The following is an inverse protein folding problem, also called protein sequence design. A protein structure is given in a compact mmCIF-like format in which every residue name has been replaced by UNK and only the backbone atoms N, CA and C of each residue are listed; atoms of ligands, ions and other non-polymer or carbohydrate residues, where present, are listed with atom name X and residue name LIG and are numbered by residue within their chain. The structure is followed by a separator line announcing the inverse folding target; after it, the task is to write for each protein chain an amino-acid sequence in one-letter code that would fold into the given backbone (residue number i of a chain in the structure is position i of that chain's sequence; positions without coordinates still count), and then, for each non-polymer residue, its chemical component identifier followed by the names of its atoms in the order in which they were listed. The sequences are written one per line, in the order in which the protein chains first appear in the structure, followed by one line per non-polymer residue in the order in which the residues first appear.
data_IF_730081054527
#
_entry.id   IF_730081054527
#
_cell.length_a   1.000
_cell.length_b   1.000
_cell.length_c   1.000
_cell.angle_alpha   90.00
_cell.angle_beta   90.00
_cell.angle_gamma   90.00
#
_symmetry.space_group_name_H-M   'P 1'
#
loop_
_entity.id
_entity.type
_entity.pdbx_description
1 polymer ?
#
# COMPACT_ATOMS: atom_id res chain seq x y z
N UNK A 1 0.61 -5.20 -14.18
CA UNK A 1 -0.67 -4.77 -13.50
C UNK A 1 -1.75 -4.01 -14.71
N UNK A 2 -2.84 -4.14 -14.78
CA UNK A 2 -3.98 -3.77 -15.30
C UNK A 2 -4.39 -1.95 -14.67
N UNK A 3 -4.97 -1.32 -15.28
CA UNK A 3 -5.75 0.61 -15.03
C UNK A 3 -5.93 0.11 -13.70
N UNK A 4 -7.19 -1.14 -13.76
CA UNK A 4 -7.55 -1.13 -11.63
C UNK A 4 -6.82 -0.99 -10.61
N UNK A 5 -6.07 -2.09 -11.59
CA UNK A 5 -4.92 -2.66 -9.87
C UNK A 5 -4.16 -0.96 -9.58
N UNK A 6 -3.62 -0.55 -10.88
CA UNK A 6 -2.61 1.02 -10.17
C UNK A 6 -4.32 1.69 -9.41
N UNK A 7 -4.80 1.80 -10.02
CA UNK A 7 -6.22 2.78 -9.62
C UNK A 7 -6.23 2.39 -7.90
N UNK A 8 -6.48 1.27 -7.93
CA UNK A 8 -6.87 0.37 -6.01
C UNK A 8 -5.41 1.15 -5.67
N UNK A 9 -3.96 0.67 -5.82
CA UNK A 9 -3.35 1.10 -4.97
C UNK A 9 -2.90 2.40 -4.62
N UNK A 10 -3.63 3.20 -6.40
CA UNK A 10 -3.53 4.71 -5.93
C UNK A 10 -4.47 4.92 -4.31
N UNK A 11 -5.08 4.35 -4.72
CA UNK A 11 -6.65 4.66 -3.59
C UNK A 11 -6.20 4.29 -2.07
N UNK A 12 -5.64 3.14 -2.26
CA UNK A 12 -5.02 2.57 -0.71
C UNK A 12 -4.40 2.88 -0.12
N UNK A 13 -3.21 4.29 -0.95
CA UNK A 13 -2.00 5.26 -0.82
C UNK A 13 -2.66 6.37 -0.21
N UNK A 14 -4.02 6.99 -0.69
CA UNK A 14 -4.24 7.65 -0.63
C UNK A 14 -5.46 7.71 0.85
N UNK A 15 -5.90 6.65 1.25
CA UNK A 15 -6.98 6.32 2.29
C UNK A 15 -5.78 6.13 3.36
N UNK A 16 -4.63 5.46 3.25
CA UNK A 16 -3.70 5.34 4.37
C UNK A 16 -3.18 6.91 4.59
N UNK A 17 -3.02 8.06 3.98
CA UNK A 17 -2.42 8.81 4.39
C UNK A 17 -3.57 9.58 5.17
N UNK A 18 -4.77 9.65 4.60
CA UNK A 18 -6.03 10.13 4.96
C UNK A 18 -6.25 9.84 6.59
N UNK A 19 -6.24 8.36 7.00
CA UNK A 19 -6.31 7.58 8.14
C UNK A 19 -5.05 8.40 9.28
N UNK A 20 -3.93 8.33 8.54
CA UNK A 20 -2.54 8.60 9.12
C UNK A 20 -2.60 10.78 9.36
N UNK A 21 -3.07 11.07 8.74
CA UNK A 21 -3.25 12.47 9.01
C UNK A 21 -5.22 12.93 9.86
N UNK A 22 -5.64 12.28 9.81
CA UNK A 22 -7.13 11.92 10.49
C UNK A 22 -6.17 11.73 11.81
N UNK A 23 -6.14 10.38 11.74
CA UNK A 23 -5.61 9.99 13.67
C UNK A 23 -4.25 10.86 14.00
N UNK A 24 -3.36 11.69 13.64
CA UNK A 24 -2.45 12.32 13.89
C UNK A 24 -3.23 13.90 14.54
N UNK A 25 -4.33 14.26 13.47
CA UNK A 25 -5.08 15.30 13.78
C UNK A 25 -6.10 15.59 15.60
N UNK A 26 -6.15 13.98 15.29
CA UNK A 26 -8.05 13.74 16.79
C UNK A 26 -6.91 13.10 17.08
N UNK A 27 -5.28 13.10 17.14
CA UNK A 27 -4.72 12.46 18.51
C UNK A 27 -5.15 10.82 18.63
N UNK A 28 -5.62 9.97 17.90
CA UNK A 28 -5.84 8.53 17.62
C UNK A 28 -5.30 7.72 17.21
N UNK A 29 -4.01 7.03 17.97
CA UNK A 29 -3.26 6.47 17.40
C UNK A 29 -3.06 4.97 17.07
N UNK A 30 -4.44 4.34 17.14
CA UNK A 30 -5.24 2.86 16.48
C UNK A 30 -5.46 3.80 14.89
N UNK A 31 -6.00 5.22 14.76
CA UNK A 31 -5.86 5.48 12.86
C UNK A 31 -4.76 5.52 12.41
N UNK A 32 -4.02 6.28 13.25
CA UNK A 32 -2.53 6.25 12.84
C UNK A 32 -1.48 5.42 12.08
N UNK A 33 -1.80 4.28 13.27
CA UNK A 33 -1.47 3.10 13.52
C UNK A 33 -2.03 2.20 12.02
N UNK A 34 -3.01 1.89 11.83
CA UNK A 34 -4.09 1.27 10.63
C UNK A 34 -3.58 2.51 9.49
N UNK A 35 -3.22 3.80 9.06
CA UNK A 35 -2.97 4.17 8.03
C UNK A 35 -1.51 3.84 7.64
N UNK A 36 -0.17 3.56 8.34
CA UNK A 36 0.76 3.25 8.44
C UNK A 36 0.68 1.68 7.88
N UNK A 37 0.13 1.02 8.94
CA UNK A 37 0.23 -0.34 8.30
C UNK A 37 -0.41 -0.66 6.67
N UNK A 38 -1.19 0.03 6.37
CA UNK A 38 -1.74 0.18 5.22
C UNK A 38 -1.19 -0.02 3.76
N UNK A 39 -0.03 1.45 4.62
CA UNK A 39 0.58 1.68 3.09
C UNK A 39 2.07 0.53 3.57
N UNK A 40 2.68 0.25 4.50
CA UNK A 40 3.57 -0.63 4.57
C UNK A 40 2.94 -2.58 3.79
N UNK A 41 2.10 -2.74 4.26
CA UNK A 41 1.49 -3.58 3.32
C UNK A 41 1.10 -3.60 1.84
N UNK A 42 0.95 -2.46 1.29
CA UNK A 42 1.19 -2.04 -0.17
C UNK A 42 2.35 -1.86 -0.53
N UNK A 43 3.18 -1.71 0.43
CA UNK A 43 5.46 -1.55 -0.36
C UNK A 43 5.26 -3.27 -0.27
N UNK A 44 4.85 -3.90 0.59
CA UNK A 44 5.38 -5.62 0.86
C UNK A 44 4.88 -6.30 -0.76
N UNK A 45 3.30 -5.88 -0.73
CA UNK A 45 2.72 -6.19 -1.98
C UNK A 45 3.28 -6.26 -3.31
N UNK A 46 3.73 -5.11 -3.20
CA UNK A 46 4.41 -4.60 -4.78
C UNK A 46 6.17 -5.32 -4.66
N UNK A 47 6.34 -5.08 -3.65
CA UNK A 47 7.91 -5.70 -3.31
C UNK A 47 8.09 -7.61 -3.58
N UNK A 48 6.84 -8.03 -3.45
CA UNK A 48 6.71 -9.58 -3.76
C UNK A 48 6.09 -9.61 -4.86
N UNK A 49 5.66 -8.91 -5.72
CA UNK A 49 4.83 -8.98 -7.55
C UNK A 49 6.26 -8.70 -7.86
N UNK A 50 7.18 -7.48 -7.86
CA UNK A 50 8.45 -7.17 -8.32
C UNK A 50 8.98 -8.72 -8.26
N UNK A 51 9.09 -9.37 -7.18
CA UNK A 51 10.13 -10.15 -7.38
C UNK A 51 9.69 -11.84 -8.02
N UNK A 52 8.25 -11.82 -8.08
CA UNK A 52 7.41 -12.58 -8.88
C UNK A 52 7.88 -12.39 -10.46
N UNK A 53 7.32 -11.28 -10.48
CA UNK A 53 8.02 -10.97 -12.07
C UNK A 53 9.28 -11.32 -12.62
N UNK A 54 10.26 -10.86 -11.75
CA UNK A 54 11.76 -11.10 -12.02
C UNK A 54 11.94 -12.59 -12.23
N UNK A 55 11.59 -13.55 -11.51
CA UNK A 55 11.18 -14.77 -11.26
C UNK A 55 11.03 -15.32 -12.62
N UNK A 56 9.65 -14.73 -12.91
CA UNK A 56 9.18 -14.99 -14.07
C UNK A 56 9.60 -14.51 -15.64
N UNK A 57 10.66 -13.74 -15.98
CA UNK A 57 11.61 -13.51 -16.62
C UNK A 57 12.72 -14.01 -16.96
N UNK A 58 13.05 -14.29 -15.32
CA UNK A 58 14.54 -15.60 -15.72
C UNK A 58 14.41 -17.09 -15.80
N UNK A 59 12.87 -17.37 -16.07
CA UNK A 59 12.64 -18.39 -16.45
C UNK A 59 12.44 -19.17 -17.71
N UNK A 60 11.42 -17.74 -18.19
CA UNK A 60 11.09 -17.68 -19.69
C UNK A 60 12.30 -17.80 -20.87
#
# INVERSE_FOLDING_TARGET
MGIQDRAEATAKNVEGKAKEAAGKATGDTSTEMEGKAKQGESKAGHAKEDLKDQVKKAID
#
